data_IF_451649130824
#
_entry.id   IF_451649130824
#
_cell.length_a   1.000
_cell.length_b   1.000
_cell.length_c   1.000
_cell.angle_alpha   90.00
_cell.angle_beta   90.00
_cell.angle_gamma   90.00
#
_symmetry.space_group_name_H-M   'P 1'
#
loop_
_entity.id
_entity.type
_entity.pdbx_description
1 polymer ?
#
# COMPACT_ATOMS: atom_id res chain seq x y z
N UNK A 1 9.83 -11.55 -28.30
CA UNK A 1 9.29 -11.22 -27.18
C UNK A 1 8.31 -11.55 -26.48
N UNK A 2 7.22 -12.58 -26.60
CA UNK A 2 6.54 -13.25 -25.73
C UNK A 2 6.85 -14.21 -25.09
N UNK A 3 8.06 -15.24 -25.48
CA UNK A 3 8.95 -16.07 -25.43
C UNK A 3 9.26 -15.87 -23.88
N UNK A 4 9.62 -14.61 -23.12
CA UNK A 4 10.39 -14.44 -22.05
C UNK A 4 9.06 -14.56 -21.12
N UNK A 5 7.57 -14.06 -21.12
CA UNK A 5 6.42 -14.49 -20.14
C UNK A 5 5.88 -15.78 -20.22
N UNK A 6 6.50 -16.66 -21.46
CA UNK A 6 6.08 -18.05 -21.28
C UNK A 6 6.75 -18.79 -20.84
N UNK A 7 7.97 -18.54 -20.64
CA UNK A 7 8.77 -19.48 -19.98
C UNK A 7 9.08 -19.22 -18.50
N UNK A 8 8.56 -17.79 -18.07
CA UNK A 8 8.72 -17.82 -16.82
C UNK A 8 7.90 -18.34 -16.08
N UNK A 9 8.36 -19.24 -14.76
CA UNK A 9 6.94 -20.11 -14.00
C UNK A 9 6.07 -18.79 -13.68
N UNK A 10 4.53 -19.24 -13.33
CA UNK A 10 3.47 -18.87 -13.68
C UNK A 10 3.60 -18.17 -12.19
N UNK A 11 4.26 -19.02 -11.28
CA UNK A 11 4.36 -18.25 -9.62
C UNK A 11 5.38 -17.05 -9.22
N UNK A 12 6.38 -16.82 -10.59
CA UNK A 12 7.04 -15.70 -10.05
C UNK A 12 6.42 -14.53 -10.79
N UNK A 13 5.77 -14.52 -12.06
CA UNK A 13 5.10 -13.54 -12.86
C UNK A 13 3.83 -13.40 -11.50
N UNK A 14 2.86 -14.22 -11.02
CA UNK A 14 2.18 -13.79 -10.02
C UNK A 14 2.68 -12.96 -8.84
N UNK A 15 3.79 -13.34 -8.36
CA UNK A 15 4.21 -12.46 -7.37
C UNK A 15 4.83 -10.82 -7.80
N UNK A 16 5.45 -10.74 -9.30
CA UNK A 16 5.77 -9.49 -9.91
C UNK A 16 4.43 -8.72 -9.79
N UNK A 17 3.61 -9.35 -10.25
CA UNK A 17 1.89 -8.37 -10.91
C UNK A 17 1.64 -8.31 -9.23
N UNK A 18 1.57 -8.96 -8.43
CA UNK A 18 1.09 -8.84 -6.50
C UNK A 18 1.86 -7.36 -5.89
N UNK A 19 3.25 -8.19 -6.38
CA UNK A 19 4.12 -7.00 -5.62
C UNK A 19 4.10 -5.68 -6.09
N UNK A 20 4.23 -5.49 -7.74
CA UNK A 20 3.60 -4.39 -8.00
C UNK A 20 2.39 -3.58 -7.97
N UNK A 21 1.74 -4.26 -7.77
CA UNK A 21 0.11 -3.62 -7.32
C UNK A 21 0.13 -3.43 -5.89
N UNK A 22 0.70 -3.94 -5.05
CA UNK A 22 0.62 -3.44 -3.86
C UNK A 22 1.59 -1.99 -3.74
N UNK A 23 3.10 -1.93 -4.33
CA UNK A 23 3.89 -0.82 -4.49
C UNK A 23 3.05 0.19 -4.61
N UNK A 24 2.14 0.24 -5.98
CA UNK A 24 1.65 1.28 -6.08
C UNK A 24 0.39 1.71 -5.47
N UNK A 25 -0.14 1.10 -4.92
CA UNK A 25 -0.95 1.25 -3.42
C UNK A 25 -0.77 1.93 -2.75
N UNK A 26 0.77 1.47 -2.21
CA UNK A 26 1.71 2.26 -1.09
C UNK A 26 1.50 3.72 -1.29
N UNK A 27 2.32 3.60 -2.48
CA UNK A 27 2.50 4.79 -2.83
C UNK A 27 1.46 5.82 -3.05
N UNK A 28 0.27 5.34 -3.43
CA UNK A 28 -1.27 5.86 -3.59
C UNK A 28 -1.79 6.07 -1.99
N UNK A 29 -1.44 5.36 -0.87
CA UNK A 29 -2.00 5.83 0.63
C UNK A 29 -1.13 6.40 0.98
N UNK A 30 0.53 6.82 1.04
CA UNK A 30 1.16 7.30 1.13
C UNK A 30 1.17 8.76 0.98
N UNK A 31 0.66 8.66 -0.80
CA UNK A 31 0.46 10.27 -1.07
C UNK A 31 -0.58 10.97 -0.47
N UNK A 32 -1.95 10.19 -0.25
CA UNK A 32 -3.20 10.89 0.67
C UNK A 32 -2.84 10.99 1.91
N UNK A 33 -1.90 10.19 2.67
CA UNK A 33 -1.92 10.42 4.04
C UNK A 33 -0.69 11.83 4.29
N UNK A 34 0.12 12.01 3.52
CA UNK A 34 0.63 13.14 3.23
C UNK A 34 -0.06 14.31 3.15
N UNK A 35 -0.91 13.98 2.03
CA UNK A 35 -1.36 15.30 1.67
C UNK A 35 -2.61 15.50 2.74
N UNK A 36 -3.20 14.86 3.42
CA UNK A 36 -4.43 15.06 4.01
C UNK A 36 -3.91 15.72 5.50
N UNK A 37 -2.50 15.05 6.04
CA UNK A 37 -1.87 15.74 6.77
C UNK A 37 -1.29 16.89 6.73
N UNK A 38 -0.48 17.28 5.38
CA UNK A 38 -0.72 18.38 5.36
C UNK A 38 -1.30 19.83 5.28
N UNK A 39 -2.94 19.33 4.96
CA UNK A 39 -3.83 20.07 5.30
C UNK A 39 -3.92 20.29 6.71
N UNK A 40 -3.92 19.47 7.34
CA UNK A 40 -4.52 19.06 8.68
C UNK A 40 -3.35 20.27 9.09
N UNK A 41 -2.20 20.48 8.92
CA UNK A 41 -1.37 21.33 9.93
C UNK A 41 -0.99 22.79 9.52
N UNK A 42 -2.06 23.14 7.84
CA UNK A 42 -1.98 24.01 7.68
C UNK A 42 -3.38 24.74 8.60
N UNK A 43 -4.20 24.19 8.66
CA UNK A 43 -5.56 24.46 8.87
C UNK A 43 -5.35 24.64 11.16
N UNK A 44 -4.37 23.81 11.27
CA UNK A 44 -3.87 23.90 12.91
C UNK A 44 -2.37 24.62 13.12
N UNK A 45 -2.32 25.89 12.64
CA UNK A 45 -0.90 26.55 12.73
C UNK A 45 0.03 26.93 14.06
N UNK A 46 -0.45 26.07 14.91
CA UNK A 46 0.14 26.01 16.11
C UNK A 46 0.21 24.58 16.64
N UNK A 47 0.09 23.82 15.86
CA UNK A 47 0.35 22.53 16.21
C UNK A 47 1.50 21.59 15.82
N UNK A 48 2.11 21.25 17.29
CA UNK A 48 3.38 20.85 16.99
C UNK A 48 3.38 19.40 16.21
N UNK A 49 4.26 19.22 15.46
CA UNK A 49 4.55 17.60 15.01
C UNK A 49 4.21 16.87 15.70
N UNK A 50 3.04 15.99 15.61
CA UNK A 50 3.46 14.74 16.42
C UNK A 50 3.01 13.36 15.83
N UNK A 51 3.51 12.90 15.63
CA UNK A 51 3.36 11.11 14.96
C UNK A 51 2.44 10.85 15.59
N UNK A 52 2.11 10.82 16.66
CA UNK A 52 1.37 10.21 17.31
C UNK A 52 -0.45 10.70 17.19
N UNK A 53 -0.71 11.55 16.67
CA UNK A 53 -2.03 12.09 15.69
C UNK A 53 -1.91 12.12 14.81
N UNK A 54 -0.60 11.90 13.87
CA UNK A 54 -1.12 11.60 12.80
C UNK A 54 -0.89 9.56 12.35
N UNK A 55 -0.50 9.00 13.28
CA UNK A 55 -0.78 7.72 13.17
C UNK A 55 -2.28 7.65 13.91
N UNK A 56 -3.72 8.19 14.71
CA UNK A 56 -4.50 8.31 14.93
C UNK A 56 -5.34 8.73 13.91
N UNK A 57 -5.17 9.88 13.19
CA UNK A 57 -6.26 10.33 12.56
C UNK A 57 -6.04 9.34 10.72
N UNK A 58 -4.88 9.12 10.61
CA UNK A 58 -4.86 8.08 9.43
C UNK A 58 -4.56 6.57 9.30
N UNK A 59 -5.13 6.34 10.78
CA UNK A 59 -5.49 5.08 10.90
C UNK A 59 -6.33 3.80 10.16
N UNK A 60 -7.35 4.86 9.26
CA UNK A 60 -7.68 4.02 8.94
C UNK A 60 -7.41 4.21 7.36
N UNK A 61 -6.22 4.81 7.03
CA UNK A 61 -5.78 4.51 5.66
C UNK A 61 -4.38 3.00 5.88
N UNK A 62 -3.79 3.43 7.31
CA UNK A 62 -2.52 2.29 7.63
C UNK A 62 -3.52 0.75 7.54
N UNK A 63 -4.76 1.11 8.04
CA UNK A 63 -5.88 -0.43 8.01
C UNK A 63 -6.14 -0.77 6.68
N UNK A 64 -6.52 0.21 6.23
CA UNK A 64 -6.84 -0.29 4.57
C UNK A 64 -5.74 -0.39 3.57
N UNK A 65 -4.55 -0.38 4.10
CA UNK A 65 -3.49 -0.77 3.25
C UNK A 65 -2.87 -2.02 4.09
N UNK A 66 -3.39 -2.26 5.33
CA UNK A 66 -2.90 -3.58 5.65
C UNK A 66 -3.64 -4.48 5.37
N UNK A 67 -4.87 -4.51 5.35
CA UNK A 67 -6.36 -5.57 4.92
C UNK A 67 -6.32 -5.40 3.33
N UNK A 68 -5.85 -4.38 2.74
CA UNK A 68 -4.84 -4.46 1.40
C UNK A 68 -3.80 -5.83 0.81
N UNK A 69 -2.74 -5.42 1.96
CA UNK A 69 -1.90 -6.24 1.77
C UNK A 69 -2.65 -7.84 2.49
N UNK A 70 -2.98 -8.31 3.54
CA UNK A 70 -3.31 -9.41 3.48
C UNK A 70 -4.14 -9.89 2.90
N UNK A 71 -5.10 -9.32 2.12
CA UNK A 71 -6.02 -9.92 1.06
C UNK A 71 -5.07 -10.17 0.18
N UNK A 72 -4.31 -9.40 -1.06
CA UNK A 72 -3.21 -9.83 -1.69
C UNK A 72 -2.57 -10.80 -1.29
N UNK A 73 -1.86 -11.33 0.29
CA UNK A 73 -1.41 -12.01 0.45
C UNK A 73 -2.25 -13.67 0.31
N UNK A 74 -2.79 -13.73 0.99
CA UNK A 74 -4.21 -14.67 0.62
C UNK A 74 -4.26 -14.99 -0.27
N UNK A 75 -4.46 -13.90 -1.23
CA UNK A 75 -4.57 -14.91 -3.07
C UNK A 75 -3.28 -15.20 -3.27
N UNK A 76 -2.15 -15.12 -2.94
CA UNK A 76 -1.33 -15.49 -3.49
C UNK A 76 -0.93 -16.74 -2.72
N UNK A 77 -1.29 -16.74 -1.58
CA UNK A 77 -1.26 -18.51 -0.67
C UNK A 77 -1.72 -19.42 -1.51
N UNK A 78 -3.16 -19.08 -2.01
CA UNK A 78 -4.39 -19.77 -2.54
C UNK A 78 -3.37 -19.99 -4.04
N UNK A 79 -2.95 -19.38 -4.82
CA UNK A 79 -2.02 -19.75 -5.96
C UNK A 79 -0.90 -20.52 -5.81
N UNK A 80 -0.65 -21.00 -4.43
CA UNK A 80 0.86 -21.35 -3.65
C UNK A 80 0.61 -22.96 -4.10
N UNK A 81 -0.94 -22.74 -3.04
CA UNK A 81 -1.22 -24.00 -3.35
C UNK A 81 -2.20 -25.21 -4.65
#
# INVERSE_FOLDING_TARGET
MKEILETMPRIELALIIIGTAALMLGIIFGYAMIHEYRMYLEEHRKARITFRDFFKQEQFYIFLFLVSIFIMSLNLLYFLE
#
